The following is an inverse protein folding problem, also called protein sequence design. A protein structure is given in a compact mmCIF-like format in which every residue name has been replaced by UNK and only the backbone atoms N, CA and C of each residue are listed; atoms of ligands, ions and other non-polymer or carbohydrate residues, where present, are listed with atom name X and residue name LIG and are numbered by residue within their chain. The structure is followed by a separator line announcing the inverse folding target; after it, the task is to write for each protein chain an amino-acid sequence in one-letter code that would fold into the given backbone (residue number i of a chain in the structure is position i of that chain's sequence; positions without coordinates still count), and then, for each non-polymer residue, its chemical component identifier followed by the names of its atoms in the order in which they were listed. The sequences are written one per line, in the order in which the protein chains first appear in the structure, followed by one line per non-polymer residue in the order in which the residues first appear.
data_IF_672786986295
#
_entry.id   IF_672786986295
#
_cell.length_a   1.000
_cell.length_b   1.000
_cell.length_c   1.000
_cell.angle_alpha   90.00
_cell.angle_beta   90.00
_cell.angle_gamma   90.00
#
_symmetry.space_group_name_H-M   'P 1'
#
loop_
_entity.id
_entity.type
_entity.pdbx_description
1 polymer ?
#
# COMPACT_ATOMS: atom_id res chain seq x y z
N UNK A 1 -27.13 -38.70 16.12
CA UNK A 1 -26.91 -37.80 17.06
C UNK A 1 -25.52 -37.26 16.16
N UNK A 2 -24.88 -38.35 16.46
CA UNK A 2 -23.09 -38.32 15.89
C UNK A 2 -23.10 -37.54 14.76
N UNK A 3 -23.53 -37.76 13.65
CA UNK A 3 -23.13 -37.12 12.25
C UNK A 3 -23.28 -35.44 12.72
N UNK A 4 -24.76 -34.89 13.40
CA UNK A 4 -24.86 -33.95 12.98
C UNK A 4 -24.79 -32.89 14.25
N UNK A 5 -24.15 -33.76 15.25
CA UNK A 5 -22.70 -32.90 16.20
C UNK A 5 -20.99 -32.89 15.62
N UNK A 6 -20.74 -33.85 14.42
CA UNK A 6 -19.45 -33.59 13.58
C UNK A 6 -19.82 -32.29 12.34
N UNK A 7 -20.82 -32.38 11.99
CA UNK A 7 -21.25 -31.08 11.09
C UNK A 7 -21.36 -29.88 11.63
N UNK A 8 -21.92 -30.10 12.85
CA UNK A 8 -22.13 -28.41 13.35
C UNK A 8 -20.92 -28.04 14.12
N UNK A 9 -19.96 -29.36 14.31
CA UNK A 9 -18.57 -28.76 14.87
C UNK A 9 -17.15 -28.12 13.98
N UNK A 10 -18.00 -28.81 12.67
CA UNK A 10 -16.47 -28.53 11.34
C UNK A 10 -17.63 -27.27 10.62
N UNK A 11 -18.39 -27.00 10.70
CA UNK A 11 -18.89 -25.50 10.83
C UNK A 11 -18.64 -24.22 11.59
N UNK A 12 -18.65 -24.93 12.81
CA UNK A 12 -18.02 -23.36 14.24
C UNK A 12 -16.75 -23.46 13.34
N UNK A 13 -15.67 -24.57 13.49
CA UNK A 13 -14.69 -24.25 12.99
C UNK A 13 -13.90 -23.95 11.86
N UNK A 14 -14.90 -23.73 10.49
CA UNK A 14 -14.92 -23.18 9.54
C UNK A 14 -15.39 -21.75 9.07
N UNK A 15 -16.14 -21.17 10.08
CA UNK A 15 -16.45 -20.01 10.70
C UNK A 15 -15.37 -19.20 11.59
N UNK A 16 -15.22 -19.78 12.25
CA UNK A 16 -13.75 -19.18 13.19
C UNK A 16 -12.78 -18.65 12.41
N UNK A 17 -12.48 -19.73 11.49
CA UNK A 17 -10.91 -19.80 10.43
C UNK A 17 -11.35 -18.35 9.60
N UNK A 18 -12.01 -18.03 8.82
CA UNK A 18 -12.87 -17.17 7.71
C UNK A 18 -12.83 -16.02 8.63
N UNK A 19 -13.44 -15.94 10.02
CA UNK A 19 -13.66 -14.86 11.11
C UNK A 19 -11.71 -14.10 11.45
N UNK A 20 -11.03 -15.07 11.64
CA UNK A 20 -9.59 -14.79 12.25
C UNK A 20 -8.97 -14.45 10.72
N UNK A 21 -9.31 -14.76 9.34
CA UNK A 21 -8.52 -14.62 8.18
C UNK A 21 -8.70 -13.26 7.87
N UNK A 22 -10.12 -12.50 8.31
CA UNK A 22 -11.13 -11.37 8.24
C UNK A 22 -10.39 -10.06 9.10
N UNK A 23 -10.14 -10.51 10.11
CA UNK A 23 -9.37 -9.30 11.17
C UNK A 23 -8.10 -9.39 10.88
N UNK A 24 -7.13 -10.74 10.42
CA UNK A 24 -5.89 -10.28 10.07
C UNK A 24 -5.87 -9.45 8.27
N UNK A 25 -6.40 -9.77 7.93
CA UNK A 25 -6.41 -8.79 6.49
C UNK A 25 -7.09 -7.82 6.66
N UNK A 26 -7.83 -7.05 8.17
CA UNK A 26 -8.09 -5.66 8.55
C UNK A 26 -6.74 -5.22 9.09
N UNK A 27 -6.28 -6.16 10.27
CA UNK A 27 -5.30 -5.55 10.65
C UNK A 27 -3.70 -4.82 9.37
N UNK A 28 -3.81 -6.00 8.79
CA UNK A 28 -2.72 -5.67 7.42
C UNK A 28 -3.25 -4.42 6.71
N UNK A 29 -4.17 -4.10 6.44
CA UNK A 29 -4.86 -2.80 5.86
C UNK A 29 -4.87 -1.44 7.22
N UNK A 30 -4.96 -1.62 8.20
CA UNK A 30 -4.60 -0.54 8.99
C UNK A 30 -3.64 -0.07 9.09
N UNK A 31 -2.72 -1.20 8.93
CA UNK A 31 -1.10 -0.80 9.06
C UNK A 31 -0.58 -0.35 7.64
N UNK A 32 -1.31 -0.61 6.60
CA UNK A 32 -0.97 -0.23 5.50
C UNK A 32 -1.30 1.38 5.18
N UNK A 33 -2.54 1.42 5.78
CA UNK A 33 -3.01 3.24 6.22
C UNK A 33 -2.38 3.80 6.51
N UNK A 34 -1.44 3.64 8.04
CA UNK A 34 -0.74 4.04 9.01
C UNK A 34 0.79 4.45 8.19
N UNK A 35 1.00 3.34 7.38
CA UNK A 35 2.52 3.66 6.88
C UNK A 35 2.63 4.34 5.61
N UNK A 36 0.93 4.33 5.04
CA UNK A 36 0.64 5.74 3.76
C UNK A 36 0.90 6.83 4.17
N UNK A 37 0.18 7.16 5.76
CA UNK A 37 -0.35 8.37 6.51
C UNK A 37 1.01 8.25 6.59
N UNK A 38 2.13 7.89 7.28
CA UNK A 38 3.69 8.50 7.85
C UNK A 38 4.30 8.90 6.51
N UNK A 39 4.26 8.09 5.35
CA UNK A 39 4.93 8.61 4.22
C UNK A 39 4.53 9.84 3.75
N UNK A 40 3.56 9.96 3.78
CA UNK A 40 2.69 11.27 2.88
C UNK A 40 2.74 12.68 4.28
N UNK A 41 2.49 12.22 5.24
CA UNK A 41 2.34 13.40 6.22
C UNK A 41 3.72 13.58 7.27
N UNK A 42 4.60 12.48 7.15
CA UNK A 42 5.47 12.58 8.22
C UNK A 42 5.45 12.19 9.53
N UNK A 43 6.58 11.25 9.99
CA UNK A 43 6.64 10.82 11.40
C UNK A 43 6.11 11.78 12.67
N UNK A 44 5.98 13.35 12.61
CA UNK A 44 5.50 14.21 13.57
C UNK A 44 6.91 14.76 13.98
N UNK A 45 7.84 14.74 12.91
CA UNK A 45 9.08 15.39 13.29
C UNK A 45 9.63 16.48 11.85
N UNK A 46 8.60 16.77 11.55
CA UNK A 46 8.30 17.75 10.36
C UNK A 46 9.06 17.02 8.91
N UNK A 47 8.96 15.93 8.93
CA UNK A 47 9.51 15.33 7.74
C UNK A 47 8.51 14.68 6.80
N UNK A 48 7.21 15.19 6.18
CA UNK A 48 6.38 15.08 5.32
C UNK A 48 7.08 14.88 3.96
N UNK A 49 6.03 14.28 2.93
CA UNK A 49 7.09 14.51 1.70
C UNK A 49 6.29 15.69 1.04
N UNK A 50 7.57 15.62 0.39
CA UNK A 50 7.47 16.35 -0.67
C UNK A 50 6.26 16.48 -1.78
N UNK A 51 5.04 17.28 -1.65
CA UNK A 51 4.23 17.39 -2.63
C UNK A 51 4.38 18.55 -3.97
N UNK A 52 4.49 17.25 -5.38
CA UNK A 52 4.69 17.96 -6.55
C UNK A 52 3.24 18.13 -6.83
N UNK A 53 2.90 19.09 -7.80
CA UNK A 53 1.38 19.65 -8.26
C UNK A 53 1.66 19.45 -9.56
N UNK A 54 1.19 18.74 -10.96
CA UNK A 54 1.40 18.79 -12.03
C UNK A 54 0.57 20.36 -12.35
N UNK A 55 1.05 21.26 -13.20
CA UNK A 55 1.19 22.91 -14.06
C UNK A 55 1.60 23.54 -12.68
N UNK A 56 2.72 23.23 -11.72
CA UNK A 56 3.38 23.78 -11.12
C UNK A 56 4.84 23.24 -11.06
N UNK A 57 5.62 24.67 -11.29
CA UNK A 57 7.04 24.71 -10.64
C UNK A 57 7.70 23.54 -9.50
N UNK A 58 8.66 22.28 -9.80
CA UNK A 58 8.98 21.85 -11.40
C UNK A 58 8.61 21.03 -12.29
N UNK A 59 7.21 20.79 -11.98
CA UNK A 59 6.14 19.92 -12.96
C UNK A 59 5.90 20.73 -14.12
N UNK A 60 5.65 20.45 -15.22
CA UNK A 60 4.88 20.74 -16.23
C UNK A 60 3.22 20.36 -16.28
N UNK A 61 2.75 20.79 -17.38
CA UNK A 61 2.00 20.16 -18.43
C UNK A 61 0.30 21.11 -17.86
N UNK A 62 -0.55 20.13 -17.55
CA UNK A 62 -2.14 20.53 -17.38
C UNK A 62 -2.50 19.79 -16.02
N UNK A 63 -3.12 20.86 -15.03
CA UNK A 63 -3.47 20.24 -13.78
C UNK A 63 -4.88 19.34 -14.50
N UNK A 64 -4.67 17.97 -13.91
CA UNK A 64 -5.80 17.25 -13.83
C UNK A 64 -5.51 15.93 -15.23
N UNK A 65 -4.36 16.59 -16.27
CA UNK A 65 -3.93 15.53 -16.94
C UNK A 65 -2.36 14.73 -16.92
N UNK A 66 -2.58 13.38 -16.72
CA UNK A 66 -1.30 12.46 -16.42
C UNK A 66 -0.66 12.49 -18.34
N UNK A 67 0.75 12.55 -18.23
CA UNK A 67 1.41 12.12 -19.48
C UNK A 67 2.64 11.80 -19.02
N UNK A 68 3.43 11.00 -20.12
CA UNK A 68 4.79 10.09 -19.79
C UNK A 68 5.49 11.36 -19.03
N UNK A 69 5.38 12.29 -20.01
CA UNK A 69 6.82 13.55 -19.61
C UNK A 69 6.87 13.95 -18.09
N UNK A 70 5.49 13.92 -17.45
CA UNK A 70 5.53 14.44 -16.11
C UNK A 70 5.62 13.05 -15.18
N UNK A 71 5.36 11.91 -15.59
CA UNK A 71 6.31 10.84 -14.78
C UNK A 71 7.93 10.56 -15.15
N UNK A 72 8.17 11.11 -16.13
CA UNK A 72 9.99 11.23 -15.93
C UNK A 72 10.26 12.48 -15.58
N UNK A 73 9.84 13.58 -15.17
CA UNK A 73 9.99 14.50 -14.38
C UNK A 73 9.63 14.51 -13.51
N UNK A 74 8.83 13.48 -13.03
CA UNK A 74 8.62 13.24 -11.46
C UNK A 74 9.89 12.27 -11.05
N UNK A 75 10.54 11.48 -12.00
CA UNK A 75 11.41 10.37 -11.85
C UNK A 75 12.76 10.95 -11.71
N UNK A 76 12.81 12.13 -12.48
CA UNK A 76 14.33 12.87 -12.13
C UNK A 76 14.16 13.94 -11.01
N UNK A 77 13.32 13.77 -9.86
CA UNK A 77 13.17 14.79 -8.78
C UNK A 77 13.44 13.76 -7.84
N UNK A 78 14.22 12.37 -7.79
CA UNK A 78 14.46 11.62 -6.94
C UNK A 78 15.44 11.84 -6.13
N UNK A 79 16.72 12.46 -7.08
CA UNK A 79 18.01 12.40 -7.14
C UNK A 79 18.49 12.66 -5.66
N UNK A 80 19.33 12.08 -5.15
CA UNK A 80 20.27 11.11 -5.07
C UNK A 80 19.60 9.66 -4.92
N UNK A 81 18.11 9.37 -4.63
CA UNK A 81 17.69 8.46 -4.62
C UNK A 81 17.05 8.01 -5.86
N UNK A 82 16.71 6.61 -5.61
CA UNK A 82 15.82 6.08 -6.70
C UNK A 82 14.66 5.94 -6.78
N UNK A 83 13.75 6.41 -7.47
CA UNK A 83 12.40 6.23 -7.69
C UNK A 83 11.95 4.23 -8.10
N UNK A 84 12.42 3.63 -7.26
CA UNK A 84 11.96 1.69 -7.41
C UNK A 84 10.56 1.44 -7.02
N UNK A 85 9.43 2.36 -6.71
CA UNK A 85 8.31 1.59 -6.10
C UNK A 85 7.26 3.15 -6.54
N UNK A 86 6.07 3.06 -6.81
CA UNK A 86 5.14 3.70 -7.29
C UNK A 86 3.68 3.17 -6.71
N UNK A 87 3.21 3.85 -5.61
CA UNK A 87 1.73 3.49 -5.11
C UNK A 87 0.99 4.47 -5.52
N UNK A 88 0.18 3.56 -6.03
CA UNK A 88 -0.93 4.35 -6.97
C UNK A 88 -2.43 3.99 -6.69
N UNK A 89 -3.82 5.25 -6.73
CA UNK A 89 -4.64 4.42 -6.58
C UNK A 89 -5.89 4.00 -7.98
N UNK A 90 -6.63 3.05 -7.92
CA UNK A 90 -7.31 2.48 -8.61
C UNK A 90 -7.91 3.40 -10.01
N UNK A 91 -7.89 4.64 -9.81
CA UNK A 91 -8.53 5.28 -10.83
C UNK A 91 -7.37 6.28 -11.56
N UNK A 92 -5.91 6.34 -10.73
CA UNK A 92 -5.19 7.14 -11.18
C UNK A 92 -4.13 5.31 -12.20
N UNK A 93 -4.74 4.30 -11.89
CA UNK A 93 -3.76 3.28 -12.23
C UNK A 93 -4.24 3.28 -13.70
N UNK A 94 -5.64 3.33 -13.74
CA UNK A 94 -6.47 2.97 -15.26
C UNK A 94 -5.79 4.12 -16.09
N UNK A 95 -5.56 5.58 -15.63
CA UNK A 95 -4.82 6.57 -16.39
C UNK A 95 -3.61 6.26 -17.21
N UNK A 96 -2.80 5.58 -15.95
CA UNK A 96 -1.67 5.68 -16.29
C UNK A 96 -1.27 4.06 -17.58
N UNK A 97 -1.93 2.87 -17.01
CA UNK A 97 -2.42 1.94 -17.98
C UNK A 97 -2.46 2.38 -19.44
N UNK A 98 -3.36 3.52 -19.71
CA UNK A 98 -3.78 4.41 -20.86
C UNK A 98 -2.71 4.72 -21.73
N UNK A 99 -1.70 5.49 -21.08
CA UNK A 99 -0.37 5.86 -21.38
C UNK A 99 0.16 4.80 -22.79
N UNK A 100 0.08 5.06 -23.93
CA UNK A 100 0.65 4.75 -25.30
C UNK A 100 2.27 3.94 -24.22
N UNK A 101 3.23 4.72 -24.01
CA UNK A 101 4.27 4.13 -23.42
C UNK A 101 4.33 3.38 -22.58
N UNK A 102 3.36 3.05 -21.85
CA UNK A 102 2.94 2.10 -20.54
C UNK A 102 2.40 0.52 -21.44
N UNK A 103 1.75 0.60 -22.56
CA UNK A 103 1.21 -0.56 -23.65
C UNK A 103 2.12 -1.16 -24.43
N UNK A 104 3.27 -0.72 -24.23
CA UNK A 104 4.22 -0.83 -25.26
C UNK A 104 4.58 -3.17 -24.92
N UNK A 105 4.97 -3.26 -25.41
CA UNK A 105 4.91 -5.20 -25.77
C UNK A 105 6.36 -5.19 -24.48
N UNK A 106 7.38 -4.52 -24.31
CA UNK A 106 8.22 -4.47 -23.56
C UNK A 106 7.88 -4.86 -21.79
N UNK A 107 6.67 -4.31 -21.83
CA UNK A 107 5.82 -3.53 -20.33
C UNK A 107 4.65 -4.60 -20.26
N UNK A 108 4.17 -4.71 -21.09
CA UNK A 108 3.38 -6.02 -21.49
C UNK A 108 3.45 -7.31 -20.84
N UNK A 109 4.97 -8.14 -21.49
CA UNK A 109 5.54 -9.03 -21.08
C UNK A 109 6.01 -9.07 -20.04
N UNK A 110 6.51 -8.07 -19.21
CA UNK A 110 6.48 -8.28 -17.54
C UNK A 110 5.65 -8.67 -16.90
N UNK A 111 4.62 -7.78 -17.28
CA UNK A 111 3.23 -8.12 -16.50
C UNK A 111 2.61 -9.37 -16.34
N UNK A 112 2.16 -9.96 -17.51
CA UNK A 112 2.10 -11.51 -18.08
C UNK A 112 3.15 -13.02 -16.98
N UNK A 113 4.23 -12.21 -16.96
CA UNK A 113 5.52 -13.15 -16.53
C UNK A 113 5.11 -13.11 -15.03
N UNK A 114 5.17 -11.88 -14.56
CA UNK A 114 5.94 -11.82 -12.78
C UNK A 114 4.62 -11.45 -12.42
N UNK A 115 3.25 -11.02 -12.73
CA UNK A 115 2.15 -10.43 -12.50
C UNK A 115 1.97 -8.99 -11.82
N UNK A 116 4.06 -7.77 -11.89
CA UNK A 116 4.20 -7.01 -11.10
C UNK A 116 4.36 -6.44 -12.66
N UNK A 117 3.60 -5.20 -12.75
CA UNK A 117 3.37 -4.14 -13.60
C UNK A 117 4.82 -3.19 -13.53
N UNK A 118 5.91 -2.87 -14.17
CA UNK A 118 7.13 -2.30 -13.95
C UNK A 118 7.43 -1.75 -15.16
N UNK A 119 7.35 -0.13 -14.49
CA UNK A 119 7.27 1.24 -15.52
C UNK A 119 8.67 1.06 -16.15
N UNK A 120 8.89 1.86 -17.66
CA UNK A 120 9.64 2.20 -18.03
C UNK A 120 11.06 2.22 -17.21
N UNK A 121 10.48 3.56 -16.75
CA UNK A 121 11.41 4.46 -15.39
C UNK A 121 12.09 3.17 -14.28
N UNK A 122 11.64 1.80 -14.24
CA UNK A 122 12.31 0.90 -13.92
C UNK A 122 11.73 1.12 -12.62
N UNK A 123 10.29 1.29 -12.16
CA UNK A 123 9.26 1.42 -10.65
C UNK A 123 8.64 0.59 -11.29
N UNK A 124 8.58 -0.26 -9.81
CA UNK A 124 7.19 -1.34 -9.91
C UNK A 124 6.41 -0.18 -9.91
N UNK A 125 4.62 -0.33 -9.92
CA UNK A 125 3.33 -0.41 -9.79
C UNK A 125 3.04 -0.66 -8.51
N UNK A 126 2.40 -0.57 -7.43
CA UNK A 126 1.73 -1.16 -6.98
C UNK A 126 0.18 -0.08 -6.57
N UNK A 127 -1.03 -0.75 -6.69
CA UNK A 127 -2.24 0.06 -6.37
C UNK A 127 -2.84 -0.57 -5.14
N UNK A 128 -3.05 0.50 -4.78
CA UNK A 128 -3.24 0.84 -3.26
C UNK A 128 -4.50 1.89 -3.22
N UNK A 129 -5.46 1.20 -2.52
CA UNK A 129 -6.75 1.57 -1.94
C UNK A 129 -6.45 2.52 -0.97
N UNK A 130 -5.26 2.89 -0.21
CA UNK A 130 -5.09 3.86 0.69
C UNK A 130 -3.97 4.67 0.23
N UNK A 131 -4.29 5.11 -1.12
CA UNK A 131 -3.68 6.20 -1.86
C UNK A 131 -5.10 7.45 -1.96
N UNK A 132 -4.71 8.31 -1.99
CA UNK A 132 -5.65 9.08 -2.61
C UNK A 132 -5.68 9.49 -3.70
N UNK A 133 -7.30 9.57 -4.25
CA UNK A 133 -7.79 9.58 -5.97
C UNK A 133 -6.76 11.11 -6.12
N UNK A 134 -6.09 10.28 -7.61
CA UNK A 134 -5.45 11.91 -8.43
C UNK A 134 -4.17 11.90 -7.65
N UNK A 135 -3.40 11.20 -6.87
CA UNK A 135 -2.39 11.06 -5.96
C UNK A 135 -1.24 10.01 -6.38
N UNK A 136 -0.17 10.22 -6.76
CA UNK A 136 0.85 8.87 -7.43
C UNK A 136 1.88 9.15 -5.83
N UNK A 137 2.02 7.96 -4.93
CA UNK A 137 3.42 8.31 -4.09
C UNK A 137 4.51 7.50 -4.45
N UNK A 138 5.53 8.26 -5.02
CA UNK A 138 6.81 7.71 -5.82
C UNK A 138 7.68 7.38 -4.13
N UNK A 139 8.53 6.61 -4.29
CA UNK A 139 9.24 5.92 -3.08
C UNK A 139 10.87 5.53 -3.35
N UNK A 140 11.76 5.27 -2.74
CA UNK A 140 12.88 4.32 -2.70
C UNK A 140 12.34 3.29 -1.40
N UNK A 141 12.04 2.18 -1.63
CA UNK A 141 11.96 1.21 -0.87
C UNK A 141 13.35 1.32 0.75
N UNK A 142 13.97 1.57 0.18
CA UNK A 142 15.62 0.84 0.73
C UNK A 142 15.55 1.99 1.69
N UNK A 143 15.33 3.35 1.74
CA UNK A 143 15.50 4.59 2.75
C UNK A 143 13.83 5.12 2.93
N UNK A 144 13.01 5.10 2.50
CA UNK A 144 11.75 5.85 2.47
C UNK A 144 11.11 5.76 3.86
N UNK A 145 11.10 4.57 4.34
CA UNK A 145 10.13 4.26 5.26
C UNK A 145 10.62 3.23 6.14
N UNK A 146 10.16 2.78 7.52
CA UNK A 146 10.86 1.79 8.35
C UNK A 146 9.36 1.54 9.36
N UNK A 147 9.63 -0.55 8.98
CA UNK A 147 8.67 -0.49 10.17
C UNK A 147 9.37 -1.16 11.72
N UNK A 148 8.38 -0.95 12.57
CA UNK A 148 9.62 -1.46 13.91
C UNK A 148 8.30 -2.13 14.51
N UNK A 149 8.50 -3.57 14.52
CA UNK A 149 7.21 -4.23 15.68
C UNK A 149 7.43 -4.47 17.16
N UNK A 150 6.84 -4.30 17.94
CA UNK A 150 7.18 -4.59 19.47
C UNK A 150 6.08 -6.20 19.67
N UNK A 151 6.83 -7.40 19.43
CA UNK A 151 6.46 -8.69 19.45
C UNK A 151 5.69 -9.26 18.06
N UNK A 152 5.47 -10.28 18.56
CA UNK A 152 4.55 -11.02 17.30
C UNK A 152 3.20 -10.77 17.47
N UNK A 153 2.27 -11.12 16.41
CA UNK A 153 0.92 -11.24 16.65
C UNK A 153 0.49 -12.12 17.39
N UNK A 154 -0.33 -11.76 18.69
CA UNK A 154 -0.87 -12.50 19.50
C UNK A 154 -2.31 -12.63 19.28
N UNK A 155 -2.56 -13.94 19.22
CA UNK A 155 -4.03 -14.25 19.04
C UNK A 155 -4.27 -15.10 20.55
N UNK A 156 -5.03 -14.47 21.06
CA UNK A 156 -5.53 -14.82 22.59
C UNK A 156 -7.08 -15.29 22.39
N UNK A 157 -7.55 -16.40 22.54
CA UNK A 157 -8.78 -17.24 23.04
C UNK A 157 -9.27 -17.40 24.58
N UNK A 158 -10.61 -16.37 25.01
CA UNK A 158 -11.44 -16.72 25.82
C UNK A 158 -12.76 -17.08 25.51
N UNK A 159 -12.31 -18.14 26.54
CA UNK A 159 -14.29 -18.73 26.66
C UNK A 159 -15.32 -18.74 28.14
N UNK A 160 -16.19 -17.51 27.58
CA UNK A 160 -17.07 -17.28 28.85
C UNK A 160 -17.86 -18.50 29.22
N UNK A 161 -18.03 -19.21 29.92
CA UNK A 161 -18.87 -20.32 30.65
C UNK A 161 -20.24 -20.06 30.78
N UNK A 162 -20.22 -18.71 31.33
CA UNK A 162 -22.03 -18.18 31.95
C UNK A 162 -22.35 -17.81 30.44
N UNK A 163 -21.85 -16.88 29.90
CA UNK A 163 -22.39 -16.58 27.99
C UNK A 163 -22.82 -17.67 27.25
N UNK A 164 -21.99 -18.60 27.36
CA UNK A 164 -21.69 -19.75 26.14
C UNK A 164 -20.92 -19.10 24.84
N UNK A 165 -20.19 -17.95 25.05
CA UNK A 165 -19.54 -17.15 23.92
C UNK A 165 -17.97 -17.67 24.14
N UNK A 166 -17.37 -17.37 22.92
CA UNK A 166 -16.06 -17.86 22.54
C UNK A 166 -15.56 -16.13 22.05
N UNK A 167 -14.63 -15.95 22.51
CA UNK A 167 -13.84 -14.52 22.13
C UNK A 167 -12.82 -15.26 21.75
N UNK A 168 -12.02 -14.43 20.43
CA UNK A 168 -10.85 -14.06 20.14
C UNK A 168 -10.38 -12.90 20.04
N UNK A 169 -9.45 -13.13 20.61
CA UNK A 169 -8.49 -10.96 20.55
C UNK A 169 -7.46 -11.24 19.66
N UNK A 170 -7.06 -9.93 18.63
CA UNK A 170 -5.53 -10.34 18.20
C UNK A 170 -5.31 -9.15 18.03
N UNK A 171 -3.99 -9.16 18.30
CA UNK A 171 -3.53 -7.83 18.73
C UNK A 171 -1.94 -7.76 18.36
N UNK A 172 -1.57 -6.54 17.56
CA UNK A 172 -0.64 -6.61 16.90
C UNK A 172 0.09 -5.09 17.60
N UNK A 173 1.07 -4.53 17.99
CA UNK A 173 1.71 -3.23 18.24
C UNK A 173 3.05 -3.02 16.62
N UNK A 174 2.32 -2.25 16.08
CA UNK A 174 4.12 -1.89 15.11
C UNK A 174 3.94 -0.37 15.24
N UNK A 175 5.11 0.35 14.94
CA UNK A 175 4.80 2.01 14.33
C UNK A 175 5.71 2.13 13.04
N UNK A 176 6.05 2.92 12.85
CA UNK A 176 6.40 3.59 11.39
C UNK A 176 6.99 4.46 11.47
N UNK A 177 8.42 4.60 11.13
CA UNK A 177 9.12 6.02 11.26
C UNK A 177 9.76 6.08 9.69
N UNK A 178 9.90 7.49 9.70
CA UNK A 178 10.69 8.00 8.45
C UNK A 178 11.92 8.12 8.57
N UNK A 179 12.81 6.75 7.71
CA UNK A 179 14.07 7.09 7.84
C UNK A 179 14.91 8.66 6.87
N UNK A 180 14.56 8.72 5.55
CA UNK A 180 14.75 9.67 4.87
C UNK A 180 13.59 10.39 4.28
N UNK A 181 13.31 11.32 4.47
CA UNK A 181 12.41 12.65 3.94
C UNK A 181 12.23 12.56 2.74
N UNK A 182 13.23 12.75 1.73
CA UNK A 182 13.38 12.78 0.68
C UNK A 182 13.36 11.47 -0.56
N UNK A 183 13.41 10.69 0.61
CA UNK A 183 13.11 9.59 -0.44
C UNK A 183 11.63 9.28 -0.67
N UNK A 184 11.06 10.00 -0.33
CA UNK A 184 9.46 9.59 -0.74
C UNK A 184 8.76 11.22 -1.04
N UNK A 185 7.79 10.50 -2.20
CA UNK A 185 7.54 12.13 -2.68
C UNK A 185 6.16 11.80 -3.72
N UNK A 186 5.14 12.94 -3.22
CA UNK A 186 3.62 12.79 -3.43
C UNK A 186 3.75 13.86 -4.90
N UNK A 187 3.11 13.16 -6.30
CA UNK A 187 2.80 13.61 -7.08
C UNK A 187 1.25 13.98 -7.12
N UNK A 188 0.70 15.22 -7.05
CA UNK A 188 -0.50 15.46 -7.32
C UNK A 188 -0.71 15.83 -8.75
N UNK A 189 -2.25 15.40 -9.70
CA UNK A 189 -2.24 15.37 -10.88
C UNK A 189 -3.58 16.22 -10.69
#
# INVERSE_FOLDING_TARGET
EDRFVRSAMLLRLGIQEVTLRQIGAYIQKMHLQDAVNVLVSGDGNNNAATSLTIGTSPMSGTKGTLTYKQLVEFWAQFDPYTLNTMLVPGDTMVKMLALSELQDAAAGLNFQGTGALVTPLGAELVRSSCVRSGTIIGLDRRYALEMVQAGEVCVEYDKLIDRQLERAAITSISGFGKIMPEAAKVLVI
#
